data_IF_554426620566
#
_entry.id   IF_554426620566
#
_cell.length_a   1.000
_cell.length_b   1.000
_cell.length_c   1.000
_cell.angle_alpha   90.00
_cell.angle_beta   90.00
_cell.angle_gamma   90.00
#
_symmetry.space_group_name_H-M   'P 1'
#
loop_
_entity.id
_entity.type
_entity.pdbx_description
1 polymer ?
#
# COMPACT_ATOMS: atom_id res chain seq x y z
N UNK A 1 -13.87 -25.77 -48.30
CA UNK A 1 -13.67 -24.26 -47.40
C UNK A 1 -13.84 -25.35 -46.01
N UNK A 2 -12.39 -25.30 -45.56
CA UNK A 2 -12.09 -25.88 -44.08
C UNK A 2 -12.36 -24.59 -42.94
N UNK A 3 -13.67 -25.04 -41.61
CA UNK A 3 -13.48 -23.90 -40.87
C UNK A 3 -12.14 -23.51 -40.21
N UNK A 4 -11.92 -22.89 -39.54
CA UNK A 4 -10.68 -22.43 -38.74
C UNK A 4 -10.94 -23.22 -37.41
N UNK A 5 -10.14 -24.16 -36.99
CA UNK A 5 -10.20 -25.04 -36.14
C UNK A 5 -10.32 -24.05 -34.67
N UNK A 6 -11.34 -24.15 -34.27
CA UNK A 6 -11.57 -23.51 -32.37
C UNK A 6 -10.28 -24.22 -31.85
N UNK A 7 -9.45 -24.03 -31.29
CA UNK A 7 -8.46 -24.37 -30.25
C UNK A 7 -8.75 -24.04 -29.08
N UNK A 8 -9.38 -25.35 -28.48
CA UNK A 8 -9.32 -25.62 -26.80
C UNK A 8 -8.61 -24.50 -26.17
N UNK A 9 -9.53 -23.77 -25.37
CA UNK A 9 -9.21 -22.65 -24.70
C UNK A 9 -8.22 -23.43 -23.36
N UNK A 10 -6.98 -22.78 -23.48
CA UNK A 10 -5.30 -22.76 -23.01
C UNK A 10 -6.13 -23.54 -21.48
N UNK A 11 -5.79 -23.89 -20.68
CA UNK A 11 -6.16 -23.99 -19.04
C UNK A 11 -5.37 -22.71 -18.41
N UNK A 12 -6.28 -22.32 -17.61
CA UNK A 12 -6.01 -20.66 -17.35
C UNK A 12 -4.47 -21.08 -15.73
N UNK A 13 -3.61 -20.52 -16.70
CA UNK A 13 -2.61 -20.05 -15.87
C UNK A 13 -2.41 -20.32 -14.63
N UNK A 14 -1.57 -20.65 -13.33
CA UNK A 14 -1.44 -21.61 -12.04
C UNK A 14 -1.16 -20.26 -11.24
N UNK A 15 -0.27 -19.63 -12.11
CA UNK A 15 0.68 -18.44 -11.60
C UNK A 15 0.77 -17.20 -12.45
N UNK A 16 1.71 -16.36 -11.68
CA UNK A 16 2.11 -15.06 -12.27
C UNK A 16 2.30 -14.77 -13.54
N UNK A 17 3.85 -15.70 -13.61
CA UNK A 17 4.51 -15.47 -14.52
C UNK A 17 4.00 -16.20 -15.97
N UNK A 18 3.41 -17.00 -15.64
CA UNK A 18 2.79 -17.89 -16.62
C UNK A 18 1.89 -17.29 -17.39
N UNK A 19 0.72 -16.50 -16.36
CA UNK A 19 -0.08 -15.19 -16.65
C UNK A 19 0.38 -14.49 -17.95
N UNK A 20 1.58 -13.65 -16.99
CA UNK A 20 2.49 -12.47 -18.12
C UNK A 20 3.05 -13.12 -19.34
N UNK A 21 3.09 -14.31 -19.58
CA UNK A 21 3.64 -14.86 -20.42
C UNK A 21 2.46 -15.32 -21.31
N UNK A 22 1.50 -15.58 -21.27
CA UNK A 22 0.03 -15.65 -21.58
C UNK A 22 -0.31 -13.85 -22.45
N UNK A 23 -0.49 -12.95 -21.07
CA UNK A 23 -0.56 -11.63 -21.61
C UNK A 23 -0.01 -11.13 -22.98
N UNK A 24 1.53 -11.30 -22.69
CA UNK A 24 2.33 -10.77 -23.71
C UNK A 24 2.18 -11.67 -25.20
N UNK A 25 1.82 -13.11 -25.41
CA UNK A 25 2.18 -13.31 -26.13
C UNK A 25 0.12 -13.17 -27.51
N UNK A 26 -0.74 -13.03 -26.28
CA UNK A 26 -1.87 -12.73 -26.36
C UNK A 26 -2.09 -11.32 -27.01
N UNK A 27 -1.51 -9.91 -26.42
CA UNK A 27 -1.88 -8.82 -26.39
C UNK A 27 -2.13 -8.61 -27.70
N UNK A 28 -1.74 -9.26 -28.89
CA UNK A 28 -2.35 -8.67 -30.22
C UNK A 28 -3.83 -9.21 -30.81
N UNK A 29 -3.71 -10.21 -30.37
CA UNK A 29 -5.12 -10.76 -30.58
C UNK A 29 -6.18 -10.40 -29.77
N UNK A 30 -5.90 -9.97 -28.59
CA UNK A 30 -7.40 -9.44 -27.55
C UNK A 30 -8.10 -8.30 -28.00
N UNK A 31 -9.14 -8.25 -28.03
CA UNK A 31 -9.96 -6.71 -28.85
C UNK A 31 -9.60 -5.99 -27.74
N UNK A 32 -9.69 -4.71 -28.19
CA UNK A 32 -9.28 -3.59 -27.91
C UNK A 32 -9.49 -3.11 -26.51
N UNK A 33 -10.83 -3.14 -25.29
CA UNK A 33 -10.78 -3.28 -23.98
C UNK A 33 -10.35 -4.15 -23.44
N UNK A 34 -10.05 -5.54 -23.74
CA UNK A 34 -9.31 -6.71 -22.90
C UNK A 34 -7.52 -6.31 -23.60
N UNK A 35 -7.35 -5.57 -24.49
CA UNK A 35 -5.99 -5.60 -24.50
C UNK A 35 -5.62 -4.22 -23.84
N UNK A 36 -6.39 -3.24 -23.69
CA UNK A 36 -6.17 -2.22 -22.26
C UNK A 36 -6.18 -2.72 -21.04
N UNK A 37 -7.10 -3.58 -20.93
CA UNK A 37 -7.00 -3.95 -19.31
C UNK A 37 -5.65 -5.19 -18.95
N UNK A 38 -5.39 -5.73 -19.98
CA UNK A 38 -4.07 -6.24 -19.97
C UNK A 38 -2.55 -6.03 -20.05
N UNK A 39 -2.65 -4.58 -20.67
CA UNK A 39 -1.64 -3.71 -20.20
C UNK A 39 -1.79 -2.85 -18.68
N UNK A 40 -3.23 -2.99 -18.32
CA UNK A 40 -3.13 -2.36 -16.66
C UNK A 40 -2.72 -3.39 -15.83
N UNK A 41 -2.91 -4.92 -15.86
CA UNK A 41 -2.67 -5.78 -15.31
C UNK A 41 -1.62 -6.07 -14.98
N UNK A 42 -0.70 -5.45 -16.20
CA UNK A 42 1.21 -5.88 -15.96
C UNK A 42 1.63 -4.59 -15.36
N UNK A 43 1.02 -3.43 -15.64
CA UNK A 43 1.96 -2.19 -15.28
C UNK A 43 1.47 -1.98 -14.12
N UNK A 44 -0.15 -2.35 -13.26
CA UNK A 44 -0.30 -1.91 -12.02
C UNK A 44 -0.71 -3.62 -11.46
N UNK A 45 -0.12 -4.51 -11.12
CA UNK A 45 0.01 -5.68 -10.15
C UNK A 45 -0.86 -5.72 -8.79
N UNK A 46 -0.69 -4.42 -8.13
CA UNK A 46 -0.52 -4.42 -6.56
C UNK A 46 -2.24 -4.05 -6.94
N UNK A 47 -2.75 -3.10 -7.76
CA UNK A 47 -3.83 -2.80 -7.78
C UNK A 47 -4.78 -3.89 -8.44
N UNK A 48 -4.34 -4.76 -9.23
CA UNK A 48 -4.98 -5.79 -9.52
C UNK A 48 -5.46 -6.96 -8.42
N UNK A 49 -4.54 -6.74 -7.45
CA UNK A 49 -4.47 -7.75 -6.24
C UNK A 49 -5.52 -7.06 -5.28
N UNK A 50 -5.09 -5.83 -4.94
CA UNK A 50 -6.13 -5.23 -3.84
C UNK A 50 -7.20 -4.48 -4.39
N UNK A 51 -7.26 -3.96 -5.72
CA UNK A 51 -8.17 -3.36 -5.93
C UNK A 51 -10.00 -3.67 -5.94
N UNK A 52 -10.93 -3.08 -6.14
CA UNK A 52 -12.13 -3.70 -6.20
C UNK A 52 -12.28 -3.74 -7.62
N UNK A 53 -13.83 -4.37 -7.88
CA UNK A 53 -13.82 -4.44 -9.45
C UNK A 53 -14.30 -2.62 -9.88
N UNK A 54 -14.60 -2.05 -9.44
CA UNK A 54 -14.93 -0.66 -9.27
C UNK A 54 -13.84 0.23 -9.61
N UNK A 55 -12.83 -0.24 -8.53
CA UNK A 55 -11.77 1.01 -8.73
C UNK A 55 -11.34 0.63 -9.69
N UNK A 56 -10.58 -0.86 -9.97
CA UNK A 56 -9.94 -1.31 -11.20
C UNK A 56 -10.76 -0.89 -12.51
N UNK A 57 -11.90 -1.27 -12.73
CA UNK A 57 -12.73 -0.87 -14.06
C UNK A 57 -12.48 0.78 -14.12
N UNK A 58 -12.76 1.64 -13.13
CA UNK A 58 -12.39 3.33 -13.52
C UNK A 58 -10.74 3.33 -13.42
N UNK A 59 -10.00 2.75 -13.25
CA UNK A 59 -8.78 3.12 -13.47
C UNK A 59 -7.87 2.83 -14.71
N UNK A 60 -8.59 1.39 -14.92
CA UNK A 60 -8.05 0.98 -16.18
C UNK A 60 -9.07 1.77 -17.73
N UNK A 61 -10.19 2.08 -17.35
CA UNK A 61 -10.79 2.98 -17.83
C UNK A 61 -12.13 2.50 -19.37
N UNK A 62 -12.41 1.07 -18.39
CA UNK A 62 -13.05 0.39 -18.59
C UNK A 62 -14.35 -0.03 -17.95
N UNK A 63 -15.22 -1.02 -18.58
CA UNK A 63 -16.42 -1.12 -17.54
C UNK A 63 -16.72 -2.69 -16.57
N UNK A 64 -16.85 -2.23 -15.62
CA UNK A 64 -16.35 -3.61 -14.55
C UNK A 64 -17.16 -4.72 -15.06
N UNK A 65 -17.80 -5.22 -15.87
CA UNK A 65 -18.36 -5.81 -16.66
C UNK A 65 -17.00 -6.72 -17.59
N UNK A 66 -16.65 -5.64 -18.09
CA UNK A 66 -15.23 -6.31 -19.04
C UNK A 66 -14.04 -6.52 -18.17
N UNK A 67 -13.89 -6.71 -16.60
CA UNK A 67 -12.51 -7.14 -15.98
C UNK A 67 -13.27 -8.62 -15.52
N UNK A 68 -14.52 -9.18 -15.81
CA UNK A 68 -15.34 -10.40 -15.61
C UNK A 68 -14.76 -11.42 -17.20
N UNK A 69 -15.13 -10.34 -18.13
CA UNK A 69 -14.86 -10.45 -19.56
C UNK A 69 -13.10 -11.06 -19.80
N UNK A 70 -12.48 -10.26 -19.16
CA UNK A 70 -10.83 -10.61 -18.97
C UNK A 70 -10.75 -12.08 -18.79
N UNK A 71 -11.30 -11.82 -17.24
CA UNK A 71 -10.76 -13.34 -16.48
C UNK A 71 -11.11 -14.46 -17.13
N UNK A 72 -12.47 -14.66 -17.56
CA UNK A 72 -13.11 -15.45 -18.51
C UNK A 72 -12.66 -16.02 -19.81
N UNK A 73 -11.79 -14.88 -20.73
CA UNK A 73 -10.92 -15.06 -21.88
C UNK A 73 -10.07 -15.45 -21.09
N UNK A 74 -8.98 -15.45 -20.36
CA UNK A 74 -7.88 -16.15 -20.03
C UNK A 74 -8.03 -17.37 -19.34
N UNK A 75 -9.52 -18.17 -19.11
CA UNK A 75 -9.60 -19.14 -18.45
C UNK A 75 -9.70 -19.59 -17.23
N UNK A 76 -10.22 -18.21 -16.17
CA UNK A 76 -10.87 -18.29 -14.65
C UNK A 76 -12.01 -18.18 -15.13
N UNK A 77 -12.66 -18.61 -13.80
CA UNK A 77 -14.28 -19.04 -13.68
C UNK A 77 -14.83 -17.54 -13.21
N UNK A 78 -13.97 -16.69 -12.98
CA UNK A 78 -14.08 -14.92 -12.95
C UNK A 78 -12.71 -14.33 -12.10
N UNK A 79 -13.69 -12.53 -12.19
CA UNK A 79 -12.08 -11.88 -11.65
C UNK A 79 -11.92 -12.31 -10.41
N UNK A 80 -12.98 -12.89 -9.43
CA UNK A 80 -12.02 -13.43 -7.91
C UNK A 80 -10.61 -14.40 -7.97
N UNK A 81 -10.95 -15.29 -9.07
CA UNK A 81 -10.02 -16.32 -9.44
C UNK A 81 -8.64 -15.52 -10.21
N UNK A 82 -9.13 -14.62 -11.09
CA UNK A 82 -7.88 -13.99 -11.59
C UNK A 82 -6.86 -13.07 -10.75
N UNK A 83 -7.77 -12.54 -9.51
CA UNK A 83 -7.08 -11.75 -8.62
C UNK A 83 -6.22 -12.40 -7.42
N UNK A 84 -6.75 -13.81 -7.28
CA UNK A 84 -5.86 -14.57 -6.52
C UNK A 84 -4.40 -14.39 -7.10
N UNK A 85 -4.19 -14.67 -8.64
CA UNK A 85 -2.68 -15.02 -9.06
C UNK A 85 -1.52 -13.60 -8.81
N UNK A 86 -2.85 -12.48 -8.49
CA UNK A 86 -1.97 -11.52 -8.44
C UNK A 86 -1.24 -11.54 -6.60
N UNK A 87 -2.52 -11.45 -5.95
CA UNK A 87 -2.65 -12.09 -4.42
C UNK A 87 -1.46 -12.86 -4.12
N UNK A 88 -1.05 -13.75 -4.54
CA UNK A 88 -0.15 -15.30 -4.80
C UNK A 88 1.03 -14.73 -4.81
N UNK A 89 1.53 -14.00 -6.26
CA UNK A 89 2.71 -13.00 -6.47
C UNK A 89 3.08 -12.38 -5.08
N UNK A 90 2.11 -11.50 -5.03
CA UNK A 90 2.54 -11.06 -3.79
C UNK A 90 3.09 -11.35 -2.73
N UNK A 91 2.27 -12.49 -2.18
CA UNK A 91 2.65 -13.37 -0.62
C UNK A 91 4.04 -14.03 -1.44
N UNK A 92 4.53 -14.35 -2.22
CA UNK A 92 5.70 -14.98 -2.59
C UNK A 92 6.77 -13.80 -2.76
N UNK A 93 6.57 -12.52 -3.02
CA UNK A 93 7.02 -11.97 -2.60
C UNK A 93 7.04 -11.06 -1.59
N UNK A 94 6.32 -11.53 -0.70
CA UNK A 94 6.26 -10.95 0.66
C UNK A 94 5.96 -12.12 1.49
N UNK A 95 6.34 -13.73 1.51
CA UNK A 95 6.17 -14.20 2.26
C UNK A 95 6.05 -14.08 4.17
N UNK A 96 5.25 -15.15 4.23
CA UNK A 96 4.73 -14.80 5.62
C UNK A 96 6.29 -15.15 6.80
N UNK A 97 5.67 -14.96 7.95
CA UNK A 97 6.82 -15.10 9.34
C UNK A 97 7.64 -16.27 9.19
N UNK A 98 6.87 -17.50 9.19
CA UNK A 98 7.21 -18.46 9.30
C UNK A 98 8.32 -19.17 7.85
N UNK A 99 7.95 -18.67 6.80
CA UNK A 99 8.55 -19.00 5.58
C UNK A 99 10.12 -17.67 5.75
N UNK A 100 9.75 -16.56 5.92
CA UNK A 100 10.84 -15.67 6.02
C UNK A 100 11.94 -16.20 7.14
N UNK A 101 11.53 -16.95 8.22
CA UNK A 101 12.21 -17.62 9.41
C UNK A 101 13.23 -18.81 8.61
N UNK A 102 12.27 -19.19 7.98
CA UNK A 102 13.00 -20.31 7.07
C UNK A 102 13.83 -19.79 5.96
N UNK A 103 13.59 -18.97 5.67
CA UNK A 103 14.66 -18.28 4.24
C UNK A 103 16.02 -18.11 5.02
N UNK A 104 15.61 -17.18 6.40
CA UNK A 104 16.91 -16.91 7.15
C UNK A 104 17.88 -18.24 7.58
N UNK A 105 17.07 -19.23 8.01
CA UNK A 105 18.23 -20.10 8.01
C UNK A 105 18.75 -21.03 7.30
N UNK A 106 17.93 -20.79 5.84
CA UNK A 106 19.08 -21.23 4.36
C UNK A 106 19.95 -20.71 4.44
N UNK A 107 20.02 -19.20 4.67
CA UNK A 107 21.15 -18.32 4.19
C UNK A 107 21.97 -18.37 5.07
N UNK A 108 21.92 -18.47 6.34
CA UNK A 108 22.71 -18.63 7.43
C UNK A 108 23.26 -20.05 8.61
N UNK A 109 23.03 -21.07 7.71
CA UNK A 109 23.07 -22.60 8.39
C UNK A 109 22.15 -22.87 9.20
N UNK A 110 22.08 -24.42 9.90
CA UNK A 110 21.34 -24.52 10.92
C UNK A 110 20.87 -23.55 11.78
N UNK A 111 22.11 -23.02 12.27
CA UNK A 111 21.57 -21.58 13.39
C UNK A 111 22.23 -20.67 13.56
N UNK A 112 21.45 -19.76 13.00
CA UNK A 112 21.62 -17.96 12.83
C UNK A 112 22.35 -17.81 13.88
N UNK A 113 23.02 -17.54 14.38
CA UNK A 113 24.24 -16.60 15.69
C UNK A 113 23.03 -15.33 15.83
N UNK A 114 22.68 -15.40 17.18
CA UNK A 114 21.43 -14.33 17.61
C UNK A 114 22.44 -13.06 17.38
N UNK A 115 23.95 -12.65 17.68
CA UNK A 115 24.41 -11.22 17.37
C UNK A 115 24.49 -11.34 16.37
N UNK A 116 24.23 -11.97 14.98
CA UNK A 116 24.02 -11.56 13.35
C UNK A 116 22.72 -11.10 13.00
N UNK A 117 22.10 -11.68 14.06
CA UNK A 117 20.56 -11.04 14.30
C UNK A 117 20.15 -9.78 14.15
N UNK A 118 20.99 -9.38 15.56
CA UNK A 118 20.93 -7.85 15.82
C UNK A 118 21.79 -6.86 15.12
N UNK A 119 22.69 -7.59 14.12
CA UNK A 119 23.82 -6.78 13.66
C UNK A 119 22.77 -6.36 12.11
N UNK A 120 22.44 -7.19 12.17
CA UNK A 120 21.58 -7.34 10.42
C UNK A 120 20.03 -6.70 10.12
N UNK A 121 19.76 -6.53 11.88
CA UNK A 121 18.23 -5.77 11.80
C UNK A 121 18.93 -4.04 12.53
N UNK A 122 20.23 -4.16 12.89
CA UNK A 122 20.75 -2.49 13.24
C UNK A 122 20.92 -1.92 11.90
N UNK A 123 21.97 -2.87 10.67
CA UNK A 123 22.21 -2.56 9.50
C UNK A 123 21.19 -2.00 8.82
N UNK A 124 19.88 -3.20 8.73
CA UNK A 124 19.06 -2.50 8.01
C UNK A 124 18.09 -1.11 8.32
N UNK A 125 18.11 -0.97 9.58
CA UNK A 125 17.41 0.28 10.28
C UNK A 125 18.34 1.17 9.66
N UNK A 126 19.65 1.48 9.96
CA UNK A 126 20.82 2.70 9.40
C UNK A 126 20.40 2.46 7.52
N UNK A 127 20.29 1.72 6.93
CA UNK A 127 19.95 1.57 5.55
C UNK A 127 18.47 2.95 5.77
N UNK A 128 17.72 1.75 6.11
CA UNK A 128 16.58 2.67 5.85
C UNK A 128 16.31 4.09 6.05
N UNK A 129 17.21 4.55 7.79
CA UNK A 129 16.98 5.73 7.79
C UNK A 129 17.53 6.91 6.75
N UNK A 130 18.94 6.68 6.19
CA UNK A 130 19.43 7.16 5.23
C UNK A 130 18.94 7.73 3.85
N UNK A 131 17.97 6.27 3.09
CA UNK A 131 16.64 6.26 2.74
C UNK A 131 16.03 6.69 2.53
N UNK A 132 15.42 6.98 3.54
CA UNK A 132 14.25 8.33 4.44
C UNK A 132 14.76 9.44 4.07
N UNK A 133 16.40 10.16 4.65
CA UNK A 133 16.70 11.15 4.23
C UNK A 133 16.79 11.92 3.01
N UNK A 134 17.35 11.10 1.85
CA UNK A 134 16.91 10.91 0.72
C UNK A 134 15.83 11.23 -0.22
N UNK A 135 15.00 10.26 0.20
CA UNK A 135 13.74 10.29 0.00
C UNK A 135 12.58 11.27 0.14
N UNK A 136 12.43 11.81 1.55
CA UNK A 136 11.99 12.57 1.88
C UNK A 136 11.92 14.51 1.48
N UNK A 137 11.69 15.08 0.59
CA UNK A 137 11.93 16.34 -0.10
C UNK A 137 11.42 17.42 1.01
N UNK A 138 12.34 18.00 1.57
CA UNK A 138 12.40 19.18 2.10
C UNK A 138 10.64 20.24 1.77
N UNK A 139 10.59 20.37 0.95
CA UNK A 139 9.23 20.95 0.38
C UNK A 139 8.27 20.10 0.47
N UNK A 140 8.00 18.74 0.53
CA UNK A 140 7.13 17.84 0.48
C UNK A 140 6.73 17.83 2.61
N UNK A 141 7.86 17.47 3.01
CA UNK A 141 7.61 17.81 4.13
C UNK A 141 7.25 18.76 4.69
N UNK A 142 7.62 20.19 4.34
CA UNK A 142 6.81 21.40 4.60
C UNK A 142 5.70 21.01 4.38
N UNK A 143 4.94 21.18 3.47
CA UNK A 143 3.67 20.74 3.21
C UNK A 143 2.70 19.74 3.88
N UNK A 144 3.36 18.93 3.81
CA UNK A 144 2.74 18.02 4.86
C UNK A 144 2.70 18.26 6.25
N UNK A 145 3.42 18.98 7.07
CA UNK A 145 3.57 20.00 7.87
C UNK A 145 2.30 20.85 8.07
N UNK A 146 2.39 22.11 7.36
CA UNK A 146 1.43 22.96 7.19
C UNK A 146 -0.30 22.74 7.55
N UNK A 147 -0.15 20.90 6.11
CA UNK A 147 -1.85 20.73 6.32
C UNK A 147 -2.29 20.00 7.55
N UNK A 148 -1.25 19.42 8.06
CA UNK A 148 -1.51 18.92 9.69
C UNK A 148 -1.57 19.72 10.90
N UNK A 149 -0.83 20.48 10.61
CA UNK A 149 -0.91 22.51 11.50
C UNK A 149 -1.92 23.16 11.94
N UNK A 150 -2.77 23.15 10.25
CA UNK A 150 -3.94 23.61 10.28
C UNK A 150 -5.33 23.11 10.73
N UNK A 151 -5.05 21.74 10.85
CA UNK A 151 -6.37 21.10 10.97
C UNK A 151 -6.82 21.26 12.66
N UNK A 152 -8.52 21.09 12.92
CA UNK A 152 -8.43 21.02 14.03
C UNK A 152 -8.60 19.73 14.89
N UNK A 153 -8.65 18.87 13.72
CA UNK A 153 -8.35 17.70 14.54
C UNK A 153 -7.57 16.59 13.33
N UNK A 154 -6.28 15.78 13.55
CA UNK A 154 -5.61 14.67 12.85
C UNK A 154 -6.72 13.46 13.25
N UNK A 155 -7.08 12.83 12.38
CA UNK A 155 -7.02 11.35 12.03
C UNK A 155 -6.20 10.57 11.71
N UNK A 156 -5.34 9.32 12.72
CA UNK A 156 -4.61 8.60 12.62
C UNK A 156 -5.09 7.57 11.64
N UNK A 157 -4.58 6.76 10.33
CA UNK A 157 -5.03 5.65 9.85
C UNK A 157 -3.60 4.78 9.35
N UNK A 158 -3.83 3.83 10.44
CA UNK A 158 -2.65 2.80 9.93
C UNK A 158 -3.04 1.58 10.63
N UNK A 159 -3.27 0.61 9.63
CA UNK A 159 -3.50 -0.76 10.12
C UNK A 159 -2.24 -1.90 10.39
N UNK A 160 -2.68 -2.89 10.82
CA UNK A 160 -1.86 -4.40 10.76
C UNK A 160 -0.14 -3.37 11.31
N UNK A 161 0.81 -4.10 10.62
CA UNK A 161 1.93 -3.75 11.14
C UNK A 161 2.57 -1.99 11.41
N UNK A 162 1.53 -1.35 10.73
CA UNK A 162 2.03 0.15 10.81
C UNK A 162 1.27 0.77 12.01
N UNK A 163 -0.06 0.11 12.61
CA UNK A 163 -0.60 0.71 13.54
C UNK A 163 0.34 1.27 14.82
N UNK A 164 1.42 0.75 15.19
CA UNK A 164 2.10 1.02 16.45
C UNK A 164 2.31 2.36 15.94
N UNK A 165 2.89 2.64 14.75
CA UNK A 165 3.43 4.45 14.12
C UNK A 165 2.06 5.21 14.46
N UNK A 166 0.89 4.79 13.79
CA UNK A 166 -0.10 5.40 14.35
C UNK A 166 -0.54 5.28 15.77
N UNK A 167 -0.47 4.74 16.61
CA UNK A 167 -0.50 4.84 17.77
C UNK A 167 0.22 5.49 18.48
N UNK A 168 2.01 5.46 17.85
CA UNK A 168 2.28 6.61 18.99
C UNK A 168 2.38 7.71 18.27
N UNK A 169 1.85 8.15 17.00
CA UNK A 169 1.36 9.43 16.62
C UNK A 169 0.30 9.57 17.46
N UNK A 170 -0.64 9.01 18.00
CA UNK A 170 -1.60 9.58 18.56
C UNK A 170 -0.91 10.33 20.24
N UNK A 171 0.08 8.99 20.91
CA UNK A 171 0.24 9.53 22.07
C UNK A 171 1.31 10.51 22.31
N UNK A 172 2.11 10.63 21.20
CA UNK A 172 2.56 11.99 21.43
C UNK A 172 1.90 13.35 21.04
N UNK A 173 0.91 13.82 19.62
CA UNK A 173 -0.04 14.54 19.73
C UNK A 173 -0.49 14.92 20.82
N UNK A 174 -0.97 14.15 21.89
CA UNK A 174 -1.94 14.01 23.56
C UNK A 174 -1.09 14.96 23.63
N UNK A 175 0.50 14.18 24.33
CA UNK A 175 1.45 15.14 24.91
C UNK A 175 1.61 16.36 24.67
N UNK A 176 1.49 16.85 23.13
CA UNK A 176 1.97 18.34 22.64
C UNK A 176 0.35 18.66 22.87
N UNK A 177 -0.63 18.52 23.24
CA UNK A 177 -1.64 19.16 23.32
C UNK A 177 -2.58 19.14 22.04
N UNK A 178 -2.22 18.60 20.93
CA UNK A 178 -2.92 18.69 19.82
C UNK A 178 -3.82 17.80 19.44
N UNK A 179 -5.50 18.09 19.04
CA UNK A 179 -6.24 16.72 19.26
C UNK A 179 -5.89 15.94 18.00
N UNK A 180 -6.11 14.76 17.91
CA UNK A 180 -6.12 13.64 17.35
C UNK A 180 -6.79 12.52 17.54
N UNK A 181 -7.73 11.75 16.58
CA UNK A 181 -8.37 10.40 16.75
C UNK A 181 -7.40 9.34 16.04
N UNK A 182 -7.21 8.84 17.04
CA UNK A 182 -6.75 7.21 16.59
C UNK A 182 -7.89 6.12 15.56
N UNK A 183 -7.90 5.83 14.48
CA UNK A 183 -8.22 4.72 13.94
C UNK A 183 -8.00 3.34 14.42
N UNK A 184 -8.61 3.32 15.71
CA UNK A 184 -8.15 1.62 15.72
C UNK A 184 -8.98 -0.16 15.20
N UNK A 185 -9.81 0.73 14.64
CA UNK A 185 -10.46 -0.43 13.35
C UNK A 185 -11.30 -1.44 14.61
N UNK A 186 -11.14 -0.93 16.04
CA UNK A 186 -11.68 -2.05 16.90
C UNK A 186 -13.54 -2.10 16.78
N UNK A 187 -14.18 -3.02 16.68
CA UNK A 187 -15.47 -3.35 16.32
C UNK A 187 -15.76 -3.21 14.61
N UNK A 188 -14.68 -3.05 14.15
CA UNK A 188 -14.60 -2.45 12.58
C UNK A 188 -15.26 -0.96 12.36
N UNK A 189 -15.40 -0.06 13.51
CA UNK A 189 -16.02 1.23 14.00
C UNK A 189 -15.09 2.55 13.47
N UNK A 190 -14.08 1.86 12.39
CA UNK A 190 -13.25 3.14 11.38
C UNK A 190 -14.43 3.54 10.58
N UNK A 191 -15.20 3.25 9.74
CA UNK A 191 -15.65 4.35 8.91
C UNK A 191 -16.63 4.99 9.90
N UNK A 192 -17.42 5.14 11.05
CA UNK A 192 -18.31 5.73 11.92
C UNK A 192 -16.89 6.64 12.27
N UNK A 193 -15.89 6.57 13.10
CA UNK A 193 -15.18 7.51 13.49
C UNK A 193 -15.16 8.21 12.37
N UNK A 194 -14.59 8.00 11.07
CA UNK A 194 -14.14 9.00 9.89
C UNK A 194 -15.12 10.07 9.76
N UNK A 195 -16.67 9.07 10.07
CA UNK A 195 -18.02 9.99 9.59
C UNK A 195 -18.06 11.06 9.88
N UNK A 196 -17.33 11.02 11.35
CA UNK A 196 -17.06 12.25 11.93
C UNK A 196 -16.27 13.85 11.41
N UNK A 197 -15.44 13.59 11.08
CA UNK A 197 -14.15 14.55 10.09
C UNK A 197 -14.91 15.39 9.37
N UNK A 198 -14.42 16.68 9.42
CA UNK A 198 -15.24 17.65 8.61
C UNK A 198 -13.70 18.73 7.52
N UNK A 199 -14.21 19.79 7.08
CA UNK A 199 -12.91 20.18 6.24
C UNK A 199 -12.18 20.64 6.70
N UNK A 200 -12.32 21.24 8.24
CA UNK A 200 -11.09 21.65 9.01
C UNK A 200 -10.61 20.29 9.30
N UNK A 201 -10.21 19.17 8.94
CA UNK A 201 -9.77 18.24 9.98
C UNK A 201 -8.78 17.69 8.94
N UNK A 202 -8.16 16.89 8.88
CA UNK A 202 -6.95 16.65 8.26
C UNK A 202 -6.86 14.83 8.77
N UNK A 203 -6.53 13.87 7.58
CA UNK A 203 -6.02 12.72 7.41
C UNK A 203 -4.30 12.58 7.51
N UNK A 204 -3.91 11.59 8.36
CA UNK A 204 -2.59 11.20 8.48
C UNK A 204 -2.61 9.83 8.22
N UNK A 205 -2.52 9.31 7.55
CA UNK A 205 -2.49 7.60 6.23
C UNK A 205 -1.26 7.15 6.57
N UNK A 206 -1.10 6.17 7.05
CA UNK A 206 0.08 5.08 6.92
C UNK A 206 -0.08 4.05 6.72
N UNK A 207 0.53 3.44 5.14
CA UNK A 207 0.58 1.93 4.75
C UNK A 207 1.49 2.16 3.98
N UNK A 208 2.22 0.70 4.18
CA UNK A 208 2.91 0.38 3.10
C UNK A 208 2.71 -1.64 2.50
N UNK A 209 3.16 -1.81 1.60
CA UNK A 209 3.15 -3.26 0.69
C UNK A 209 3.46 -4.38 1.84
N UNK A 210 2.10 -5.15 1.77
CA UNK A 210 0.92 -4.93 1.08
C UNK A 210 0.08 -4.16 2.07
N UNK A 211 -0.41 -3.30 0.86
CA UNK A 211 -1.54 -2.67 1.40
C UNK A 211 -2.68 -2.83 2.49
N UNK A 212 -2.79 -1.94 3.13
CA UNK A 212 -4.09 -2.47 4.05
C UNK A 212 -4.93 -1.96 3.64
N UNK A 213 -6.45 -2.40 3.09
CA UNK A 213 -7.24 -2.32 2.34
C UNK A 213 -8.45 -1.34 3.07
N UNK A 214 -7.94 -1.57 4.18
CA UNK A 214 -9.30 -0.25 4.70
C UNK A 214 -8.33 0.92 5.11
N UNK A 215 -7.23 1.24 5.38
CA UNK A 215 -6.72 1.84 5.38
C UNK A 215 -6.51 3.07 4.52
N UNK A 216 -6.70 2.30 2.78
CA UNK A 216 -6.48 2.74 1.62
C UNK A 216 -8.12 3.59 1.35
N UNK A 217 -9.28 2.86 1.56
CA UNK A 217 -10.67 2.83 1.39
C UNK A 217 -10.78 3.94 2.28
N UNK A 218 -10.42 4.28 3.55
CA UNK A 218 -10.78 5.20 4.11
C UNK A 218 -10.27 6.37 4.18
N UNK A 219 -9.05 6.64 3.60
CA UNK A 219 -8.20 7.34 2.78
C UNK A 219 -8.84 8.23 1.62
N UNK A 220 -9.09 7.07 0.91
CA UNK A 220 -10.18 7.32 -0.44
C UNK A 220 -11.40 7.91 0.19
N UNK A 221 -12.17 7.69 0.95
CA UNK A 221 -13.45 8.06 1.48
C UNK A 221 -12.76 9.77 1.80
N UNK A 222 -12.06 10.00 2.95
CA UNK A 222 -11.71 11.25 3.28
C UNK A 222 -11.65 12.07 2.06
N UNK A 223 -10.88 12.11 1.51
CA UNK A 223 -10.23 12.70 0.01
C UNK A 223 -11.42 13.50 -0.72
N UNK A 224 -12.09 12.23 -1.07
CA UNK A 224 -13.82 12.38 -1.96
C UNK A 224 -14.58 13.32 -1.08
N UNK A 225 -14.25 13.53 0.32
CA UNK A 225 -15.43 14.70 0.98
C UNK A 225 -14.65 15.65 1.09
N UNK A 226 -13.78 16.20 0.45
CA UNK A 226 -12.62 17.13 1.00
C UNK A 226 -11.72 17.63 1.73
N UNK A 227 -11.46 16.25 2.38
CA UNK A 227 -10.87 16.22 3.58
C UNK A 227 -9.04 16.15 3.09
N UNK A 228 -8.33 16.83 3.87
CA UNK A 228 -7.01 16.84 3.13
C UNK A 228 -6.34 15.40 4.07
N UNK A 229 -5.93 14.45 3.17
CA UNK A 229 -4.55 13.66 3.37
C UNK A 229 -3.43 13.29 3.02
N UNK A 230 -2.90 13.52 4.15
CA UNK A 230 -1.06 13.27 4.36
C UNK A 230 -0.96 11.89 4.20
N UNK A 231 -0.27 11.36 3.28
CA UNK A 231 0.36 9.88 3.19
C UNK A 231 1.87 9.67 3.81
N UNK A 232 2.06 8.49 4.55
CA UNK A 232 3.73 7.84 4.37
C UNK A 232 3.09 6.66 3.81
N UNK A 233 4.19 6.57 2.89
CA UNK A 233 3.95 5.06 2.41
C UNK A 233 5.53 4.70 1.75
N UNK A 234 5.63 3.71 0.86
CA UNK A 234 6.72 3.13 0.20
C UNK A 234 7.30 3.36 -1.44
N UNK A 235 5.89 3.16 -1.92
CA UNK A 235 6.32 3.79 -3.41
C UNK A 235 5.42 5.00 -3.85
N UNK A 236 5.63 5.58 -4.94
CA UNK A 236 5.15 5.96 -5.86
C UNK A 236 3.91 5.78 -6.49
N UNK A 237 3.81 4.43 -6.40
CA UNK A 237 2.79 3.27 -6.77
C UNK A 237 1.96 2.88 -6.04
N UNK A 238 1.88 3.51 -4.64
CA UNK A 238 1.04 3.20 -3.33
C UNK A 238 -0.69 3.48 -3.74
N UNK A 239 -1.69 2.84 -3.51
CA UNK A 239 -2.63 3.29 -3.47
C UNK A 239 -2.97 4.71 -2.87
N UNK A 240 -2.35 4.92 -1.56
CA UNK A 240 -2.55 6.14 -0.96
C UNK A 240 -2.72 7.13 -1.76
N UNK A 241 -1.09 7.55 -2.65
CA UNK A 241 -0.57 8.58 -3.36
C UNK A 241 -1.96 9.30 -4.66
N UNK A 242 -2.93 8.00 -4.83
CA UNK A 242 -4.20 8.99 -5.69
C UNK A 242 -5.51 9.39 -4.96
N UNK A 243 -5.02 9.40 -3.36
CA UNK A 243 -6.02 9.81 -2.34
C UNK A 243 -5.38 11.24 -1.50
N UNK A 244 -3.96 11.06 -1.87
CA UNK A 244 -3.41 12.22 -0.79
C UNK A 244 -2.24 13.68 -1.56
N UNK A 245 -3.15 14.55 -0.55
CA UNK A 245 -2.60 16.18 -1.29
C UNK A 245 -0.83 16.30 -0.97
N UNK A 246 -0.24 15.18 -0.12
CA UNK A 246 1.30 15.13 -0.42
C UNK A 246 1.09 14.57 0.86
N UNK A 247 2.01 13.44 -0.13
CA UNK A 247 3.02 12.11 0.58
C UNK A 247 4.18 11.98 0.93
N UNK A 248 5.11 11.23 1.44
CA UNK A 248 5.82 10.97 2.06
C UNK A 248 6.87 10.24 2.12
N UNK A 249 7.79 9.48 1.04
CA UNK A 249 8.01 8.24 0.90
C UNK A 249 8.68 7.82 1.47
N UNK A 250 8.89 6.55 2.55
CA UNK A 250 9.51 5.71 3.23
C UNK A 250 9.99 4.40 3.04
N UNK A 251 10.93 3.97 2.52
CA UNK A 251 11.13 2.51 2.06
C UNK A 251 11.80 1.65 3.13
N UNK A 252 11.40 1.25 3.91
CA UNK A 252 12.24 -0.04 5.03
C UNK A 252 13.15 -1.01 4.35
N UNK A 253 14.26 -0.77 4.46
CA UNK A 253 14.76 -1.80 4.31
C UNK A 253 14.80 -3.06 4.83
N UNK A 254 14.92 -4.64 4.16
CA UNK A 254 14.75 -5.64 4.90
C UNK A 254 16.13 -6.44 5.22
N UNK A 255 16.06 -7.25 6.50
CA UNK A 255 16.67 -8.08 6.57
C UNK A 255 16.09 -9.79 6.38
N UNK A 256 16.33 -10.51 5.67
CA UNK A 256 16.05 -11.32 5.26
C UNK A 256 14.07 -11.84 5.33
N UNK A 257 13.77 -10.47 4.47
CA UNK A 257 12.45 -10.51 4.39
C UNK A 257 11.99 -9.91 5.36
N UNK A 258 12.75 -9.65 6.51
CA UNK A 258 12.11 -8.60 7.90
C UNK A 258 12.30 -7.28 7.61
N UNK A 259 11.28 -6.61 7.83
CA UNK A 259 11.15 -5.00 7.67
C UNK A 259 10.95 -4.81 8.88
N UNK A 260 11.90 -3.74 9.64
CA UNK A 260 11.44 -2.76 10.35
C UNK A 260 10.73 -1.41 10.50
N UNK A 261 10.24 -0.99 11.53
CA UNK A 261 9.64 0.59 11.22
C UNK A 261 10.62 1.62 11.69
N UNK A 262 12.11 1.50 11.16
CA UNK A 262 12.75 2.25 11.93
C UNK A 262 12.80 3.99 11.53
N UNK A 263 12.62 3.65 10.44
CA UNK A 263 12.55 5.44 10.11
C UNK A 263 10.81 5.54 9.50
N UNK A 264 10.43 4.88 9.51
CA UNK A 264 8.96 5.48 9.26
C UNK A 264 8.37 5.35 10.96
N UNK A 265 9.46 5.25 12.15
CA UNK A 265 8.95 6.06 13.62
C UNK A 265 9.75 7.24 13.68
N UNK A 266 11.11 7.46 12.82
CA UNK A 266 11.92 8.61 12.94
C UNK A 266 11.24 9.66 12.21
N UNK A 267 10.16 9.42 10.67
CA UNK A 267 9.87 10.24 10.02
C UNK A 267 8.53 11.22 10.94
N UNK A 268 7.62 9.78 11.49
CA UNK A 268 6.35 10.18 12.20
C UNK A 268 6.90 11.02 13.46
N UNK A 269 7.95 10.74 14.03
CA UNK A 269 8.23 11.51 15.29
C UNK A 269 8.40 13.05 14.90
N UNK A 270 9.41 13.22 13.72
CA UNK A 270 10.15 14.56 13.08
C UNK A 270 8.59 15.12 12.62
N UNK A 271 7.63 14.75 12.02
CA UNK A 271 6.31 15.27 11.65
C UNK A 271 5.52 15.61 12.89
N UNK A 272 5.32 14.76 13.68
CA UNK A 272 4.45 15.29 14.78
C UNK A 272 5.01 16.27 15.51
N UNK A 273 6.42 16.43 15.88
CA UNK A 273 7.01 17.64 16.12
C UNK A 273 7.26 18.90 15.72
N UNK A 274 7.54 18.68 14.10
CA UNK A 274 7.22 19.93 13.41
C UNK A 274 5.95 20.67 13.48
N UNK A 275 4.55 19.69 13.43
CA UNK A 275 3.49 20.20 13.52
C UNK A 275 2.94 21.08 14.98
N UNK A 276 3.75 20.66 16.13
CA UNK A 276 3.70 21.33 16.96
C UNK A 276 4.29 22.72 17.50
N UNK A 277 5.70 22.61 16.66
CA UNK A 277 6.50 24.10 16.52
C UNK A 277 5.80 24.85 15.41
N UNK A 278 4.90 24.25 14.57
CA UNK A 278 4.43 25.35 13.39
C UNK A 278 3.09 26.06 14.26
N UNK A 279 2.47 25.14 14.97
CA UNK A 279 1.50 25.70 15.53
C UNK A 279 1.22 26.56 16.79
N UNK A 280 2.67 26.29 17.64
CA UNK A 280 3.03 27.30 18.19
C UNK A 280 3.55 28.59 17.80
N UNK A 281 4.03 28.86 16.33
CA UNK A 281 4.18 29.63 15.86
C UNK A 281 3.24 30.90 15.61
N UNK A 282 2.01 30.50 15.27
CA UNK A 282 0.73 31.26 14.50
C UNK A 282 0.07 31.29 15.70
#
# INVERSE_FOLDING_TARGET
MEAPAQTAPDAAPEDYESLKLLLLRRRETLPKRLKQLAVFALEHPEEMAFGTVAGIAEHAGVQPSTLIRFAKSLGYDGFSHLQQIFRDRLRERFPDYRERLQGLRASGGPHVETTALLDGFTEAAAISLDRMRRSVGAQDFSRAVATLAEADTIYLLGARRVFPVSAYCAYAFGKLRIRSILIDHIAQLGPEQMATAGERDAVLAISFTPYAPVTVDLAAAAARRGIPVVAITDSAFSPLVSSADVWLEVAEADFGAFRSLSASFALAMALVVAVAEKRAQG
#
